data_IF_653464830111
#
_entry.id   IF_653464830111
#
_cell.length_a   1.000
_cell.length_b   1.000
_cell.length_c   1.000
_cell.angle_alpha   90.00
_cell.angle_beta   90.00
_cell.angle_gamma   90.00
#
_symmetry.space_group_name_H-M   'P 1'
#
loop_
_entity.id
_entity.type
_entity.pdbx_description
1 polymer ?
#
# COMPACT_ATOMS: atom_id res chain seq x y z
N UNK A 1 -3.60 -1.51 -5.53
CA UNK A 1 -4.67 -0.94 -5.19
C UNK A 1 -4.74 0.17 -4.13
N UNK A 2 -3.83 -0.18 -2.32
CA UNK A 2 -3.57 0.96 -1.97
C UNK A 2 -2.54 2.15 -2.47
N UNK A 3 -1.87 1.36 -3.63
CA UNK A 3 -0.90 3.02 -3.99
C UNK A 3 -2.24 3.82 -5.17
N UNK A 4 -2.78 3.68 -5.65
CA UNK A 4 -3.85 4.70 -6.20
C UNK A 4 -4.91 5.09 -5.34
N UNK A 5 -4.69 5.14 -4.30
CA UNK A 5 -5.36 6.00 -3.34
C UNK A 5 -4.99 7.12 -2.75
N UNK A 6 -3.18 7.01 -3.06
CA UNK A 6 -2.05 7.55 -2.62
C UNK A 6 -1.85 8.55 -4.53
N UNK A 7 -2.20 7.89 -5.41
CA UNK A 7 -1.91 8.73 -6.51
C UNK A 7 -0.61 8.03 -6.87
N UNK A 8 0.21 7.28 -6.43
CA UNK A 8 1.33 6.96 -6.17
C UNK A 8 2.09 5.76 -7.23
N UNK A 9 2.83 6.32 -8.37
CA UNK A 9 3.12 5.24 -9.89
C UNK A 9 3.99 4.16 -8.99
N UNK A 10 4.06 3.05 -10.05
CA UNK A 10 4.11 1.74 -9.19
C UNK A 10 5.57 2.42 -9.33
N UNK A 11 6.47 3.02 -10.32
CA UNK A 11 7.93 2.95 -10.16
C UNK A 11 8.32 3.68 -8.98
N UNK A 12 7.33 5.01 -8.73
CA UNK A 12 7.53 5.91 -7.22
C UNK A 12 7.33 4.91 -6.04
N UNK A 13 6.46 3.95 -6.31
CA UNK A 13 6.29 3.03 -5.23
C UNK A 13 7.66 2.18 -4.81
N UNK A 14 8.18 1.89 -5.90
CA UNK A 14 9.50 0.95 -5.93
C UNK A 14 10.99 1.59 -5.12
N UNK A 15 10.48 3.00 -5.56
CA UNK A 15 12.17 3.58 -5.18
C UNK A 15 11.54 3.71 -3.74
N UNK A 16 10.51 4.65 -3.08
CA UNK A 16 10.51 4.43 -2.14
C UNK A 16 10.26 2.96 -1.12
N UNK A 17 10.18 2.31 -1.31
CA UNK A 17 9.99 0.72 -0.44
C UNK A 17 11.55 -0.17 -1.08
N UNK A 18 12.45 0.68 -1.93
CA UNK A 18 14.13 0.44 -2.15
C UNK A 18 13.50 -0.96 -2.57
N UNK A 19 12.93 -1.58 -3.82
CA UNK A 19 12.46 -2.97 -4.28
C UNK A 19 13.17 -1.90 -5.87
N UNK A 20 12.67 -3.29 -6.85
CA UNK A 20 12.73 -3.41 -8.33
C UNK A 20 11.30 -3.19 -8.53
N UNK A 21 11.13 -2.55 -9.56
CA UNK A 21 9.89 -2.13 -10.31
C UNK A 21 8.86 -3.62 -10.27
N UNK A 22 9.57 -4.33 -10.77
CA UNK A 22 9.14 -6.42 -10.69
C UNK A 22 8.77 -6.44 -9.59
N UNK A 23 9.54 -6.20 -8.57
CA UNK A 23 8.63 -6.56 -7.36
C UNK A 23 7.59 -5.95 -7.05
N UNK A 24 7.20 -4.82 -7.40
CA UNK A 24 6.13 -4.25 -7.15
C UNK A 24 4.76 -4.87 -8.33
N UNK A 25 5.26 -5.12 -9.08
CA UNK A 25 4.30 -5.57 -10.13
C UNK A 25 3.94 -7.01 -10.20
N UNK A 26 5.45 -7.77 -9.74
CA UNK A 26 4.40 -9.45 -8.95
C UNK A 26 3.79 -9.10 -7.07
N UNK A 27 4.31 -8.24 -6.83
CA UNK A 27 3.17 -8.19 -5.41
C UNK A 27 1.69 -7.64 -6.02
N UNK A 28 0.96 -6.92 -7.13
CA UNK A 28 0.27 -6.38 -7.58
C UNK A 28 -0.39 -7.80 -8.39
N UNK A 29 0.09 -8.44 -8.85
CA UNK A 29 -0.26 -9.50 -9.27
C UNK A 29 -0.43 -10.95 -8.09
N UNK A 30 -0.60 -10.45 -6.85
CA UNK A 30 -0.77 -11.69 -5.84
C UNK A 30 0.08 -13.18 -5.75
N UNK A 31 1.66 -12.36 -6.15
CA UNK A 31 2.22 -13.49 -6.52
C UNK A 31 3.15 -13.78 -5.03
N UNK A 32 3.41 -15.12 -4.96
CA UNK A 32 4.20 -14.98 -3.01
C UNK A 32 5.89 -14.25 -3.03
N UNK A 33 5.70 -13.83 -2.29
CA UNK A 33 6.27 -12.70 -2.12
C UNK A 33 7.30 -12.94 -0.55
N UNK A 34 8.48 -12.95 -0.24
CA UNK A 34 9.05 -12.61 0.73
C UNK A 34 8.64 -11.77 1.62
N UNK A 35 8.40 -12.34 2.93
CA UNK A 35 7.70 -11.70 4.00
C UNK A 35 7.95 -10.28 4.63
N UNK A 36 9.66 -10.33 4.07
CA UNK A 36 10.23 -9.04 4.59
C UNK A 36 9.68 -7.71 3.55
N UNK A 37 9.50 -8.50 2.48
CA UNK A 37 9.48 -7.62 1.30
C UNK A 37 8.28 -6.75 1.41
N UNK A 38 7.36 -7.89 1.66
CA UNK A 38 5.87 -7.59 1.75
C UNK A 38 5.37 -6.54 3.50
N UNK A 39 6.64 -6.56 4.21
CA UNK A 39 6.53 -5.42 5.51
C UNK A 39 7.20 -4.45 4.62
N UNK A 40 8.33 -4.14 4.34
CA UNK A 40 8.75 -3.06 3.54
C UNK A 40 7.83 -2.69 2.79
N UNK A 41 6.86 -3.07 1.81
CA UNK A 41 6.14 -1.87 1.06
C UNK A 41 4.86 -1.50 1.89
N UNK A 42 4.01 -2.41 2.97
CA UNK A 42 3.45 -1.94 3.70
C UNK A 42 3.99 -0.96 4.27
N UNK A 43 4.80 -0.77 5.16
CA UNK A 43 5.16 0.45 5.70
C UNK A 43 5.27 1.59 5.23
N UNK A 44 5.84 2.00 3.86
CA UNK A 44 5.86 2.72 2.85
C UNK A 44 4.64 3.22 2.62
N UNK A 45 3.66 2.56 2.10
CA UNK A 45 2.32 3.10 2.09
C UNK A 45 1.49 3.21 3.48
N UNK A 46 2.09 2.69 4.49
CA UNK A 46 1.32 3.00 5.66
C UNK A 46 2.11 4.48 5.80
N UNK A 47 3.26 4.96 5.94
CA UNK A 47 3.99 6.53 6.05
C UNK A 47 3.11 6.96 5.19
N UNK A 48 3.10 6.72 3.72
CA UNK A 48 2.61 7.78 2.55
C UNK A 48 0.98 7.95 3.07
N UNK A 49 0.76 7.17 3.93
CA UNK A 49 -1.14 7.69 4.55
C UNK A 49 -2.05 6.90 4.11
N UNK A 50 -1.14 5.55 4.13
CA UNK A 50 -2.38 4.48 4.09
C UNK A 50 -2.90 3.77 5.49
N UNK A 51 -4.01 3.16 5.50
CA UNK A 51 -4.14 2.21 6.58
C UNK A 51 -4.86 1.01 6.35
N UNK A 52 -4.01 -0.20 6.14
CA UNK A 52 -5.24 -0.94 5.92
C UNK A 52 -5.91 -1.66 7.53
N UNK A 53 -6.93 -2.25 6.79
CA UNK A 53 -8.21 -3.09 7.54
C UNK A 53 -8.38 -4.27 7.19
N UNK A 54 -8.03 -5.24 8.13
CA UNK A 54 -8.52 -6.25 8.12
C UNK A 54 -9.95 -6.85 8.22
N UNK A 55 -9.86 -8.02 7.50
CA UNK A 55 -11.42 -8.31 7.28
C UNK A 55 -12.26 -8.43 8.66
N UNK A 56 -13.54 -8.46 8.09
CA UNK A 56 -14.35 -8.21 9.69
C UNK A 56 -15.67 -9.17 9.51
N UNK A 57 -16.64 -9.21 10.05
CA UNK A 57 -17.82 -10.37 10.10
C UNK A 57 -18.72 -9.99 8.51
N UNK A 58 -18.65 -8.70 8.62
CA UNK A 58 -19.89 -7.73 6.88
C UNK A 58 -18.41 -7.60 6.41
N UNK A 59 -17.59 -7.45 6.10
CA UNK A 59 -16.67 -6.90 5.20
C UNK A 59 -15.47 -7.69 4.85
N UNK A 60 -14.53 -7.62 4.36
CA UNK A 60 -13.64 -8.36 3.38
C UNK A 60 -12.27 -7.10 3.91
N UNK A 61 -11.20 -7.76 3.48
CA UNK A 61 -9.68 -6.64 3.66
C UNK A 61 -9.80 -4.71 2.82
N UNK A 62 -9.00 -4.23 3.31
CA UNK A 62 -9.65 -2.77 3.14
C UNK A 62 -8.49 -1.72 3.16
N UNK A 63 -8.75 -0.90 2.77
CA UNK A 63 -7.62 0.41 2.44
C UNK A 63 -8.29 1.41 2.60
N UNK A 64 -7.92 2.43 3.80
CA UNK A 64 -8.13 4.00 3.80
C UNK A 64 -7.07 4.64 3.87
N UNK A 65 -7.43 5.74 3.42
CA UNK A 65 -6.36 6.98 3.35
C UNK A 65 -6.34 7.90 4.96
N UNK A 66 -5.55 8.21 5.81
CA UNK A 66 -5.50 8.96 6.88
C UNK A 66 -5.70 10.50 6.40
N UNK A 67 -7.27 10.86 7.14
CA UNK A 67 -7.96 11.85 6.50
C UNK A 67 -6.72 12.93 7.31
N UNK A 68 -6.94 14.29 6.90
CA UNK A 68 -5.69 15.33 6.69
C UNK A 68 -6.96 16.13 8.00
N UNK A 69 -6.23 16.14 9.33
CA UNK A 69 -6.79 17.25 10.31
C UNK A 69 -7.74 18.43 9.75
N UNK A 70 -7.91 19.02 8.78
CA UNK A 70 -7.96 19.71 7.88
C UNK A 70 -8.13 19.92 6.36
N UNK A 71 -9.10 18.65 5.91
CA UNK A 71 -9.72 18.58 5.03
C UNK A 71 -11.90 18.81 5.34
N UNK A 72 -11.67 20.28 5.27
CA UNK A 72 -12.68 20.93 5.79
C UNK A 72 -13.23 21.25 3.85
N UNK A 73 -14.57 19.85 4.21
CA UNK A 73 -15.52 19.88 2.75
C UNK A 73 -16.56 20.37 3.42
#
# INVERSE_FOLDING_TARGET
MARAALFLGFRELAKMANVSPNTIARLERGESMNPRTLVKVRTVLEDAGVMFIDADEVGGVGVRVKGERNAAL
#
